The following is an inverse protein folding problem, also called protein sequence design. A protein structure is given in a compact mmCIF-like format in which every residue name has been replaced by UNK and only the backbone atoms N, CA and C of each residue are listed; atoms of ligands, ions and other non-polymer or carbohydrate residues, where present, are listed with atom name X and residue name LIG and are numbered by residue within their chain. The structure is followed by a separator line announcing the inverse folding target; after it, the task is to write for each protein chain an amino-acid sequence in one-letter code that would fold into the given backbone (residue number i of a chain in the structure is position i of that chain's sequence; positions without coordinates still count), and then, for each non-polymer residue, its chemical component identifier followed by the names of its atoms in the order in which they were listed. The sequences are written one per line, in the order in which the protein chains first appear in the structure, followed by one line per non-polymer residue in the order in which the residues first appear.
data_IF_884082696420
#
_entry.id   IF_884082696420
#
_cell.length_a   1.000
_cell.length_b   1.000
_cell.length_c   1.000
_cell.angle_alpha   90.00
_cell.angle_beta   90.00
_cell.angle_gamma   90.00
#
_symmetry.space_group_name_H-M   'P 1'
#
loop_
_entity.id
_entity.type
_entity.pdbx_description
1 polymer ?
#
# COMPACT_ATOMS: atom_id res chain seq x y z
N UNK A 1 -13.63 42.71 39.65
CA UNK A 1 -14.14 42.10 38.33
C UNK A 1 -12.74 41.70 37.34
N UNK A 2 -12.87 40.28 37.39
CA UNK A 2 -11.88 39.55 36.47
C UNK A 2 -12.46 39.94 34.83
N UNK A 3 -11.74 40.10 33.92
CA UNK A 3 -11.96 40.12 32.61
C UNK A 3 -11.90 38.09 32.42
N UNK A 4 -12.58 37.71 31.82
CA UNK A 4 -13.09 36.05 31.51
C UNK A 4 -12.84 36.28 29.99
N UNK A 5 -11.29 35.71 29.80
CA UNK A 5 -10.69 35.59 28.35
C UNK A 5 -11.82 34.90 28.04
N UNK A 6 -12.26 35.20 26.88
CA UNK A 6 -13.29 34.63 25.73
C UNK A 6 -12.45 33.79 24.84
N UNK A 7 -12.27 32.70 25.44
CA UNK A 7 -11.73 32.14 24.56
C UNK A 7 -11.90 31.79 23.18
N UNK A 8 -10.96 32.38 22.14
CA UNK A 8 -11.91 32.36 20.78
C UNK A 8 -11.43 30.84 20.30
N UNK A 9 -12.43 30.60 19.34
CA UNK A 9 -11.88 29.14 18.44
C UNK A 9 -10.77 29.53 17.97
N UNK A 10 -9.92 28.24 18.20
CA UNK A 10 -8.83 28.51 17.14
C UNK A 10 -8.65 27.70 16.06
N UNK A 11 -8.68 28.73 15.07
CA UNK A 11 -9.36 28.73 13.60
C UNK A 11 -7.65 28.59 13.14
N UNK A 12 -6.57 27.82 13.86
CA UNK A 12 -4.90 27.25 13.35
C UNK A 12 -5.05 25.33 13.35
N UNK A 13 -5.44 25.30 11.92
CA UNK A 13 -5.64 23.80 11.25
C UNK A 13 -4.62 22.99 11.38
N UNK A 14 -4.20 22.19 12.02
CA UNK A 14 -2.75 21.83 12.28
C UNK A 14 -3.13 20.05 12.90
N UNK A 15 -1.73 19.04 13.42
CA UNK A 15 -2.32 17.85 14.10
C UNK A 15 -2.31 18.29 15.57
N UNK A 16 -3.47 17.47 15.86
CA UNK A 16 -3.94 17.91 17.30
C UNK A 16 -3.00 17.23 18.43
N UNK A 17 -2.04 16.24 17.89
CA UNK A 17 -0.92 16.60 18.40
C UNK A 17 -0.14 17.22 19.20
N UNK A 18 -0.32 18.62 18.93
CA UNK A 18 0.26 19.84 18.97
C UNK A 18 -0.53 20.24 20.04
N UNK A 19 -1.37 20.17 20.35
CA UNK A 19 -2.31 20.66 21.24
C UNK A 19 -3.36 19.63 22.20
N UNK A 20 -2.97 18.61 22.77
CA UNK A 20 -3.88 17.11 23.49
C UNK A 20 -4.55 17.56 24.00
N UNK A 21 -3.89 18.70 25.33
CA UNK A 21 -5.02 19.12 26.41
C UNK A 21 -6.19 19.61 25.48
N UNK A 22 -6.44 20.37 24.86
CA UNK A 22 -7.25 21.10 24.13
C UNK A 22 -8.52 20.36 22.95
N UNK A 23 -7.52 19.59 22.38
CA UNK A 23 -7.82 18.04 21.02
C UNK A 23 -8.69 16.81 21.92
N UNK A 24 -8.01 16.56 22.75
CA UNK A 24 -8.60 15.17 23.23
C UNK A 24 -8.53 15.25 24.55
N UNK A 25 -8.17 15.90 25.27
CA UNK A 25 -8.46 16.00 27.06
C UNK A 25 -10.06 16.25 27.23
N UNK A 26 -10.83 17.21 26.44
CA UNK A 26 -11.90 17.78 26.65
C UNK A 26 -12.40 16.02 26.90
N UNK A 27 -12.28 15.47 26.36
CA UNK A 27 -13.03 13.80 26.54
C UNK A 27 -12.28 12.94 27.11
N UNK A 28 -11.24 12.84 26.80
CA UNK A 28 -10.60 11.64 27.21
C UNK A 28 -9.47 11.89 28.56
N UNK A 29 -9.78 11.62 30.02
CA UNK A 29 -9.15 11.81 31.00
C UNK A 29 -7.77 10.80 31.34
N UNK A 30 -6.79 11.07 30.45
CA UNK A 30 -5.88 10.68 30.81
C UNK A 30 -4.24 10.92 30.09
N UNK A 31 -3.51 10.85 30.51
CA UNK A 31 -2.39 11.49 30.79
C UNK A 31 -1.68 12.00 29.16
N UNK A 32 -1.26 13.30 28.82
CA UNK A 32 -0.69 14.08 27.76
C UNK A 32 -0.09 12.97 27.07
N UNK A 33 0.85 12.37 27.86
CA UNK A 33 1.97 11.53 27.39
C UNK A 33 0.95 9.85 26.62
N UNK A 34 0.11 9.67 27.49
CA UNK A 34 -0.37 8.24 27.11
C UNK A 34 -1.38 8.51 26.19
N UNK A 35 -1.76 9.35 25.72
CA UNK A 35 -2.63 9.83 24.51
C UNK A 35 -1.50 9.67 23.02
N UNK A 36 -1.02 10.71 23.62
CA UNK A 36 0.20 10.67 22.24
C UNK A 36 0.58 9.34 22.12
N UNK A 37 1.03 8.52 23.05
CA UNK A 37 1.81 7.09 22.76
C UNK A 37 0.23 5.92 22.03
N UNK A 38 -0.64 5.96 22.50
CA UNK A 38 -1.66 5.40 22.01
C UNK A 38 -1.46 6.21 20.71
N UNK A 39 -1.59 7.39 19.94
CA UNK A 39 -1.71 7.73 18.04
C UNK A 39 -0.40 7.09 17.83
N UNK A 40 0.48 7.19 18.59
CA UNK A 40 2.31 6.63 17.80
C UNK A 40 2.09 5.14 17.58
N UNK A 41 1.31 4.43 18.13
CA UNK A 41 1.44 3.32 17.99
C UNK A 41 0.15 2.73 17.23
N UNK A 42 -0.82 3.25 16.91
CA UNK A 42 -1.47 3.10 15.87
C UNK A 42 -1.13 3.50 14.16
N UNK A 43 -0.15 4.68 14.68
CA UNK A 43 0.66 5.18 13.51
C UNK A 43 1.44 3.82 12.77
N UNK A 44 2.39 3.93 13.84
CA UNK A 44 3.58 2.68 13.83
C UNK A 44 3.16 1.53 13.37
N UNK A 45 1.56 0.85 14.02
CA UNK A 45 1.27 -0.36 13.19
C UNK A 45 1.09 0.23 11.72
N UNK A 46 0.30 0.55 11.51
CA UNK A 46 -0.13 1.22 10.12
C UNK A 46 0.80 1.29 9.45
N UNK A 47 2.11 2.16 9.28
CA UNK A 47 3.14 2.30 8.24
C UNK A 47 3.87 1.21 8.35
N UNK A 48 4.12 0.60 9.78
CA UNK A 48 4.80 -1.09 9.02
C UNK A 48 4.04 -1.96 7.89
N UNK A 49 2.38 -2.15 8.38
CA UNK A 49 1.85 -2.80 7.55
C UNK A 49 1.76 -2.46 5.68
N UNK A 50 1.80 -0.75 5.83
CA UNK A 50 1.87 -0.68 4.76
C UNK A 50 2.87 -0.89 3.72
N UNK A 51 4.25 -0.93 4.11
CA UNK A 51 5.56 -0.90 4.09
C UNK A 51 5.99 -2.84 3.75
N UNK A 52 4.81 -3.09 4.30
CA UNK A 52 4.98 -4.96 3.79
C UNK A 52 4.10 -5.05 2.69
N UNK A 53 2.80 -3.83 2.48
CA UNK A 53 1.75 -4.27 1.22
C UNK A 53 2.53 -3.30 0.21
N UNK A 54 3.61 -2.57 0.42
CA UNK A 54 4.40 -1.96 -0.79
C UNK A 54 5.61 -3.08 -1.54
N UNK A 55 6.08 -3.58 -0.50
CA UNK A 55 7.26 -4.30 -1.07
C UNK A 55 6.75 -5.52 -1.48
N UNK A 56 5.87 -6.12 -1.29
CA UNK A 56 5.07 -7.57 -1.17
C UNK A 56 5.20 -8.30 -2.79
N UNK A 57 4.83 -7.56 -3.56
CA UNK A 57 4.95 -8.25 -5.33
C UNK A 57 5.54 -7.75 -6.09
N UNK A 58 6.35 -6.14 -5.34
CA UNK A 58 6.68 -4.97 -6.85
C UNK A 58 8.25 -6.21 -7.42
N UNK A 59 9.13 -6.25 -6.14
CA UNK A 59 9.98 -7.36 -6.46
C UNK A 59 10.38 -8.24 -7.43
N UNK A 60 9.53 -9.00 -7.16
CA UNK A 60 9.23 -10.66 -8.14
C UNK A 60 9.01 -10.01 -9.42
N UNK A 61 7.94 -8.87 -9.69
CA UNK A 61 7.60 -8.28 -10.51
C UNK A 61 8.99 -8.04 -11.77
N UNK A 62 9.90 -7.24 -11.06
CA UNK A 62 11.26 -6.44 -11.60
C UNK A 62 11.84 -7.54 -11.54
N UNK A 63 12.32 -8.53 -10.88
CA UNK A 63 13.02 -9.88 -11.38
C UNK A 63 12.57 -11.11 -12.17
N UNK A 64 11.09 -11.08 -12.21
CA UNK A 64 10.66 -11.73 -13.29
C UNK A 64 10.76 -10.92 -15.21
N UNK A 65 10.46 -9.83 -14.95
CA UNK A 65 10.89 -8.82 -15.80
C UNK A 65 12.37 -8.91 -16.28
N UNK A 66 13.52 -8.93 -15.54
CA UNK A 66 14.99 -8.77 -15.54
C UNK A 66 14.99 -10.12 -16.07
N UNK A 67 14.61 -11.12 -16.14
CA UNK A 67 14.65 -12.82 -16.45
C UNK A 67 14.44 -12.93 -18.12
N UNK A 68 13.35 -11.86 -18.25
CA UNK A 68 13.51 -11.96 -20.12
C UNK A 68 11.66 -12.78 -19.72
N UNK A 69 11.36 -13.10 -18.78
CA UNK A 69 9.83 -13.11 -19.05
C UNK A 69 8.59 -12.90 -19.63
N UNK A 70 7.85 -13.04 -20.75
CA UNK A 70 7.50 -12.41 -21.93
C UNK A 70 6.04 -11.89 -20.90
N UNK A 71 6.02 -10.56 -21.30
CA UNK A 71 4.80 -9.84 -21.32
C UNK A 71 3.72 -10.29 -20.87
N UNK A 72 3.24 -11.33 -21.77
CA UNK A 72 1.93 -12.52 -21.73
C UNK A 72 2.14 -13.24 -20.62
N UNK A 73 3.51 -13.44 -20.10
CA UNK A 73 3.34 -14.34 -18.85
C UNK A 73 3.24 -13.70 -17.35
N UNK A 74 3.63 -12.29 -17.43
CA UNK A 74 3.75 -11.30 -16.70
C UNK A 74 1.74 -10.92 -16.50
N UNK A 75 1.03 -10.94 -17.75
CA UNK A 75 -0.35 -10.50 -17.26
C UNK A 75 -1.21 -10.52 -15.98
N UNK A 76 -0.95 -12.01 -15.62
CA UNK A 76 -2.17 -12.15 -14.66
C UNK A 76 -1.33 -11.55 -13.09
N UNK A 77 -0.11 -11.63 -12.86
CA UNK A 77 0.76 -10.84 -12.14
C UNK A 77 0.59 -9.26 -11.59
N UNK A 78 0.82 -8.78 -13.42
CA UNK A 78 0.38 -7.56 -12.90
C UNK A 78 -1.20 -7.04 -12.69
N UNK A 79 -1.93 -7.70 -13.08
CA UNK A 79 -3.27 -7.47 -12.74
C UNK A 79 -3.58 -7.53 -11.06
N UNK A 80 -2.77 -8.43 -10.43
CA UNK A 80 -2.92 -8.50 -8.90
C UNK A 80 -2.40 -7.64 -8.39
N UNK A 81 -1.10 -6.92 -9.03
CA UNK A 81 -0.53 -6.01 -8.51
C UNK A 81 -0.82 -4.42 -8.35
N UNK A 82 -1.79 -4.28 -9.71
CA UNK A 82 -2.48 -3.28 -10.11
C UNK A 82 -3.81 -2.97 -8.63
N UNK A 83 -4.65 -4.09 -8.85
CA UNK A 83 -5.78 -4.09 -7.44
C UNK A 83 -4.95 -3.77 -6.09
N UNK A 84 -4.21 -4.56 -5.76
CA UNK A 84 -2.90 -4.53 -4.81
C UNK A 84 -2.75 -3.19 -4.02
N UNK A 85 -1.86 -2.28 -5.01
CA UNK A 85 -1.66 -1.13 -5.61
C UNK A 85 -2.96 -0.05 -5.11
N UNK A 86 -3.81 -0.03 -6.30
CA UNK A 86 -5.37 0.92 -6.00
C UNK A 86 -5.43 0.71 -3.68
N UNK A 87 -5.91 -0.91 -3.27
CA UNK A 87 -5.79 -0.72 -2.01
C UNK A 87 -4.97 -0.05 -0.87
N UNK A 88 -3.66 -0.47 -1.46
CA UNK A 88 -2.55 0.49 -0.52
C UNK A 88 -2.82 1.83 -0.73
N UNK A 89 -2.60 2.45 -1.92
CA UNK A 89 -3.03 3.77 -2.50
C UNK A 89 -4.05 4.38 -1.79
N UNK A 90 -5.43 3.93 -1.59
CA UNK A 90 -6.37 4.25 -0.88
C UNK A 90 -6.15 4.46 0.21
N UNK A 91 -5.08 3.79 1.38
CA UNK A 91 -4.91 4.13 2.88
C UNK A 91 -3.92 5.21 2.88
N UNK A 92 -2.65 5.06 1.80
CA UNK A 92 -1.71 5.89 1.96
C UNK A 92 -2.30 7.42 1.60
N UNK A 93 -3.36 7.80 0.90
CA UNK A 93 -3.64 8.90 0.39
C UNK A 93 -4.16 9.96 1.76
N UNK A 94 -4.35 8.89 3.05
CA UNK A 94 -4.60 9.17 4.21
C UNK A 94 -3.54 9.66 5.26
N UNK A 95 -3.39 11.31 5.52
CA UNK A 95 -2.25 11.49 5.86
C UNK A 95 -2.18 11.72 7.61
N UNK A 96 -2.47 10.78 8.29
CA UNK A 96 -3.16 10.12 9.13
C UNK A 96 -2.39 9.36 10.17
N UNK A 97 -2.24 8.50 8.89
CA UNK A 97 -1.09 7.21 8.97
C UNK A 97 -2.53 6.48 9.83
N UNK A 98 -3.83 6.00 9.54
CA UNK A 98 -4.63 5.33 9.74
C UNK A 98 -5.64 5.74 11.11
N UNK A 99 -4.59 6.38 12.06
CA UNK A 99 -5.49 7.33 13.25
C UNK A 99 -6.89 7.27 13.43
N UNK A 100 -7.38 7.77 12.21
CA UNK A 100 -8.97 8.17 12.18
C UNK A 100 -9.98 6.31 11.83
N UNK A 101 -9.45 5.46 10.87
CA UNK A 101 -10.04 4.64 11.30
C UNK A 101 -8.75 2.87 10.63
N UNK A 102 -8.28 3.03 12.02
CA UNK A 102 -6.82 2.17 12.38
C UNK A 102 -7.38 0.03 11.52
N UNK A 103 -8.39 0.15 12.15
CA UNK A 103 -8.70 -1.26 12.47
C UNK A 103 -9.35 -1.56 10.51
N UNK A 104 -9.92 -0.63 9.82
CA UNK A 104 -10.46 -0.30 8.65
C UNK A 104 -9.00 -0.53 7.43
N UNK A 105 -8.25 0.26 7.90
CA UNK A 105 -6.72 0.61 7.13
C UNK A 105 -6.14 -0.91 7.38
N UNK A 106 -5.35 -1.31 8.21
CA UNK A 106 -5.04 -2.75 8.60
C UNK A 106 -6.51 -3.79 8.00
N UNK A 107 -7.58 -3.65 7.63
CA UNK A 107 -8.44 -4.89 6.77
C UNK A 107 -7.65 -4.52 5.25
N UNK A 108 -7.66 -3.27 4.58
CA UNK A 108 -7.85 -2.92 3.17
C UNK A 108 -5.75 -3.21 3.23
N UNK A 109 -4.65 -3.01 3.81
CA UNK A 109 -3.68 -3.17 4.16
C UNK A 109 -3.74 -4.66 4.27
N UNK A 110 -4.17 -5.98 4.73
CA UNK A 110 -4.13 -6.94 4.58
C UNK A 110 -4.89 -7.40 3.16
N UNK A 111 -5.93 -6.79 2.65
CA UNK A 111 -6.49 -7.33 1.48
C UNK A 111 -5.08 -6.74 0.42
N UNK A 112 -4.74 -5.64 0.46
CA UNK A 112 -3.31 -5.91 -0.43
C UNK A 112 -2.78 -6.59 -0.27
N UNK A 113 -1.82 -7.27 0.71
CA UNK A 113 -0.80 -7.99 0.66
C UNK A 113 -1.08 -9.36 0.35
N UNK A 114 -2.88 -9.80 0.72
CA UNK A 114 -3.11 -10.93 -0.22
C UNK A 114 -3.11 -10.90 -1.91
N UNK A 115 -3.80 -10.12 -2.06
CA UNK A 115 -3.55 -9.72 -3.42
C UNK A 115 -1.71 -10.20 -4.16
N UNK A 116 -1.36 -9.01 -3.63
CA UNK A 116 0.00 -9.22 -3.80
C UNK A 116 0.87 -10.80 -3.53
N UNK A 117 0.48 -11.50 -2.84
CA UNK A 117 0.45 -13.22 -2.75
C UNK A 117 0.05 -13.94 -3.78
N UNK A 118 -0.92 -13.43 -4.17
CA UNK A 118 -1.76 -14.09 -5.06
C UNK A 118 -1.05 -13.61 -6.47
N UNK A 119 -0.67 -12.55 -6.79
CA UNK A 119 0.33 -12.25 -7.91
C UNK A 119 1.59 -13.42 -7.86
N UNK A 120 1.97 -13.55 -6.66
CA UNK A 120 3.62 -14.02 -6.76
C UNK A 120 3.21 -15.39 -6.42
N UNK A 121 2.03 -16.09 -6.41
CA UNK A 121 1.90 -17.48 -7.02
C UNK A 121 1.41 -17.69 -8.18
N UNK A 122 1.05 -16.31 -8.47
CA UNK A 122 0.80 -16.71 -10.18
C UNK A 122 2.27 -16.84 -11.40
N UNK A 123 3.05 -15.82 -10.70
CA UNK A 123 4.55 -15.88 -11.31
C UNK A 123 5.55 -17.26 -10.81
N UNK A 124 5.47 -17.60 -9.93
CA UNK A 124 6.13 -19.56 -9.43
C UNK A 124 5.14 -20.05 -10.52
N UNK A 125 3.79 -20.50 -10.48
CA UNK A 125 3.25 -21.37 -11.31
C UNK A 125 3.74 -21.66 -13.35
N UNK A 126 4.53 -20.46 -13.32
CA UNK A 126 4.83 -20.11 -14.65
C UNK A 126 6.45 -20.58 -14.63
N UNK A 127 7.19 -20.37 -13.91
CA UNK A 127 8.75 -21.26 -13.35
C UNK A 127 8.55 -22.73 -13.21
N UNK A 128 7.49 -23.60 -12.49
CA UNK A 128 7.32 -25.00 -13.27
C UNK A 128 6.72 -25.60 -14.17
N UNK A 129 6.58 -24.46 -15.22
CA UNK A 129 5.81 -24.94 -16.35
C UNK A 129 7.79 -25.12 -17.56
N UNK A 130 7.73 -26.17 -17.45
CA UNK A 130 9.20 -25.84 -19.03
C UNK A 130 8.76 -25.23 -20.23
N UNK A 131 9.91 -23.97 -20.28
CA UNK A 131 9.62 -22.98 -21.04
C UNK A 131 9.00 -23.90 -22.47
N UNK A 132 7.82 -23.85 -22.85
CA UNK A 132 7.38 -23.79 -24.52
C UNK A 132 8.25 -22.47 -25.71
N UNK A 133 9.43 -23.18 -26.04
CA UNK A 133 10.29 -22.14 -26.68
C UNK A 133 9.21 -22.05 -28.16
N UNK A 134 8.58 -20.99 -28.10
CA UNK A 134 8.07 -20.54 -29.49
C UNK A 134 9.20 -20.88 -30.48
N UNK A 135 7.64 -22.48 -31.28
CA UNK A 135 8.98 -22.65 -32.53
C UNK A 135 8.72 -21.41 -33.45
N UNK A 136 10.44 -20.65 -33.68
CA UNK A 136 10.28 -19.87 -34.66
C UNK A 136 10.13 -20.21 -36.02
N UNK A 137 8.81 -19.18 -36.38
CA UNK A 137 8.34 -19.57 -37.94
C UNK A 137 9.92 -18.76 -38.49
N UNK A 138 10.00 -19.79 -39.06
CA UNK A 138 10.77 -19.76 -40.22
C UNK A 138 10.35 -19.16 -41.72
N UNK A 139 10.83 -17.94 -41.98
CA UNK A 139 9.75 -16.98 -43.55
C UNK A 139 10.07 -17.80 -44.22
N UNK A 140 8.77 -18.19 -45.52
CA UNK A 140 8.90 -18.83 -46.35
C UNK A 140 10.21 -18.44 -47.14
N UNK A 141 10.95 -19.38 -47.67
CA UNK A 141 12.07 -18.96 -48.77
C UNK A 141 11.63 -18.42 -50.12
N UNK A 142 12.03 -17.60 -50.72
CA UNK A 142 12.05 -17.30 -51.69
C UNK A 142 10.55 -17.12 -52.64
N UNK A 143 10.01 -15.62 -52.48
CA UNK A 143 9.37 -15.32 -54.34
C UNK A 143 10.61 -14.38 -54.95
N UNK A 144 11.05 -15.75 -55.95
CA UNK A 144 11.58 -14.99 -56.97
C UNK A 144 10.44 -14.11 -58.29
N UNK A 145 10.34 -13.06 -58.02
CA UNK A 145 9.92 -12.34 -59.19
C UNK A 145 10.68 -11.73 -60.42
N UNK A 146 9.93 -11.93 -61.45
CA UNK A 146 10.87 -11.71 -62.47
C UNK A 146 10.71 -10.24 -62.89
#
# INVERSE_FOLDING_TARGET
MGLRSVAGIILHVRSPLLNINHACQTCHKWPESELKERVEIIQQRIFGLRNLAMDALIDDLKAARAAGMADADLAAARDFQRRAQFLLDFVEAENSTGFHAPQEAARILGESIDLSRRGQVALRDLKGKPAVRSAGTEPPSGVRVP
#
